data_IF_765696193020
#
_entry.id   IF_765696193020
#
_cell.length_a   1.000
_cell.length_b   1.000
_cell.length_c   1.000
_cell.angle_alpha   90.00
_cell.angle_beta   90.00
_cell.angle_gamma   90.00
#
_symmetry.space_group_name_H-M   'P 1'
#
loop_
_entity.id
_entity.type
_entity.pdbx_description
1 polymer ?
#
# COMPACT_ATOMS: atom_id res chain seq x y z
N UNK A 1 3.13 2.61 -10.76
CA UNK A 1 3.14 2.14 -9.32
C UNK A 1 3.54 0.95 -8.70
N UNK A 2 4.52 0.73 -8.10
CA UNK A 2 5.02 -0.56 -7.77
C UNK A 2 4.48 -0.76 -6.27
N UNK A 3 3.77 -2.06 -6.01
CA UNK A 3 2.88 -2.52 -4.39
C UNK A 3 4.55 -3.72 -4.31
N UNK A 4 4.97 -3.14 -3.09
CA UNK A 4 5.98 -3.92 -2.66
C UNK A 4 5.90 -4.64 -1.56
N UNK A 5 4.53 -4.73 -0.77
CA UNK A 5 4.17 -5.07 0.64
C UNK A 5 2.06 -4.87 0.90
N UNK A 6 1.55 -6.12 1.49
CA UNK A 6 0.24 -6.45 1.28
C UNK A 6 0.09 -7.00 2.78
N UNK A 7 -0.09 -6.59 4.35
CA UNK A 7 -0.26 -6.47 5.40
C UNK A 7 -1.81 -6.72 5.36
N UNK A 8 -2.23 -7.53 5.11
CA UNK A 8 -3.70 -8.08 5.17
C UNK A 8 -4.51 -7.91 6.21
N UNK A 9 -4.26 -7.29 7.76
CA UNK A 9 -4.54 -6.67 8.45
C UNK A 9 -4.33 -5.80 9.52
N UNK A 10 -4.51 -5.19 9.82
CA UNK A 10 -3.75 -3.98 10.97
C UNK A 10 -5.14 -3.36 11.65
N UNK A 11 -5.14 -3.13 12.75
CA UNK A 11 -5.93 -2.49 13.68
C UNK A 11 -5.03 -1.37 14.03
N UNK A 12 -3.90 -0.96 14.07
CA UNK A 12 -3.21 0.73 14.05
C UNK A 12 -3.14 1.33 12.93
N UNK A 13 -2.81 1.43 12.02
CA UNK A 13 -2.64 2.86 11.12
C UNK A 13 -4.04 3.23 10.60
N UNK A 14 -5.26 2.89 11.13
CA UNK A 14 -6.54 3.41 10.97
C UNK A 14 -7.31 3.12 12.08
N UNK A 15 -7.30 4.29 13.18
CA UNK A 15 -7.65 4.36 15.04
C UNK A 15 -9.06 3.74 13.79
N UNK A 16 -9.28 3.03 15.51
CA UNK A 16 -10.87 2.67 15.00
C UNK A 16 -11.74 1.70 13.70
N UNK A 17 -10.92 1.70 12.65
CA UNK A 17 -10.53 0.52 11.78
C UNK A 17 -10.11 -0.51 11.76
N UNK A 18 -10.71 -1.97 11.65
CA UNK A 18 -9.65 -2.83 11.11
C UNK A 18 -9.22 -2.41 9.39
N UNK A 19 -8.02 -2.13 8.74
CA UNK A 19 -7.66 -2.07 7.89
C UNK A 19 -6.46 -3.48 7.31
N UNK A 20 -6.91 -2.92 5.80
CA UNK A 20 -5.52 -3.98 5.10
C UNK A 20 -4.43 -2.68 5.02
N UNK A 21 -3.24 -2.87 4.94
CA UNK A 21 -2.03 -1.65 4.50
C UNK A 21 -1.32 -2.33 3.35
N UNK A 22 -1.53 -1.38 2.40
CA UNK A 22 -0.60 -1.66 1.02
C UNK A 22 0.78 -0.42 0.84
N UNK A 23 1.86 -1.03 0.97
CA UNK A 23 3.15 -0.40 0.96
C UNK A 23 3.63 -0.67 -0.88
N UNK A 24 3.62 0.76 -1.00
CA UNK A 24 4.48 1.16 -2.06
C UNK A 24 5.50 1.66 -2.38
N UNK A 25 6.09 0.80 -3.41
CA UNK A 25 7.58 1.18 -3.17
C UNK A 25 7.91 2.72 -4.44
N UNK A 26 8.76 3.18 -3.48
CA UNK A 26 9.47 4.73 -4.24
C UNK A 26 9.26 5.70 -3.52
N UNK A 27 9.97 6.61 -3.12
CA UNK A 27 10.16 7.63 -2.28
C UNK A 27 11.61 9.00 -2.83
N UNK A 28 10.87 10.26 -2.56
CA UNK A 28 11.76 11.53 -3.06
C UNK A 28 12.75 11.61 -1.87
N UNK A 29 12.22 11.10 -0.56
CA UNK A 29 13.30 11.33 0.43
C UNK A 29 14.13 10.35 0.83
N UNK A 30 15.36 10.50 1.22
CA UNK A 30 16.47 9.52 2.07
C UNK A 30 16.37 9.82 3.75
N UNK A 31 15.75 9.61 4.19
CA UNK A 31 15.65 10.17 5.56
C UNK A 31 16.75 8.84 6.12
N UNK A 32 17.58 9.69 7.13
CA UNK A 32 18.65 8.34 7.46
C UNK A 32 18.22 7.57 8.69
N UNK A 33 16.78 7.69 9.21
CA UNK A 33 15.84 7.45 10.12
C UNK A 33 14.82 6.73 9.33
N UNK A 34 15.34 6.15 8.22
CA UNK A 34 13.42 5.07 7.54
C UNK A 34 13.49 3.80 7.89
N UNK A 35 12.44 3.46 8.38
CA UNK A 35 12.45 2.23 8.81
C UNK A 35 12.01 1.06 8.31
N UNK A 36 11.98 1.81 7.26
CA UNK A 36 11.44 0.92 5.63
C UNK A 36 12.28 1.12 4.58
N UNK A 37 13.51 0.80 4.85
CA UNK A 37 14.12 1.64 3.69
C UNK A 37 14.09 0.66 2.57
N UNK A 38 13.70 -0.62 2.10
CA UNK A 38 13.12 -1.62 1.32
C UNK A 38 12.12 -0.81 0.74
N UNK A 39 11.54 -0.19 0.86
CA UNK A 39 10.52 1.25 -0.28
C UNK A 39 10.94 1.95 -0.93
N UNK A 40 12.86 2.21 -0.19
CA UNK A 40 13.06 3.53 -0.45
C UNK A 40 14.81 3.42 -1.80
N UNK A 41 15.42 2.72 -0.78
CA UNK A 41 16.71 2.32 -1.45
C UNK A 41 16.26 1.82 -2.93
N UNK A 42 16.77 1.95 -4.01
CA UNK A 42 16.48 1.58 -5.58
C UNK A 42 17.53 0.38 -5.73
N UNK A 43 18.22 -0.15 -5.42
CA UNK A 43 18.62 -1.57 -5.13
C UNK A 43 18.03 -2.26 -3.92
N UNK A 44 17.62 -1.94 -2.88
CA UNK A 44 16.61 -2.91 -2.25
C UNK A 44 14.83 -3.26 -2.67
N UNK A 45 14.63 -2.10 -3.25
CA UNK A 45 13.71 -2.09 -4.01
C UNK A 45 13.70 -3.13 -5.46
N UNK A 46 14.80 -3.34 -5.94
CA UNK A 46 14.79 -3.87 -6.80
C UNK A 46 14.84 -5.52 -6.56
N UNK A 47 14.83 -5.82 -5.52
CA UNK A 47 15.03 -7.37 -4.65
C UNK A 47 13.56 -7.77 -4.64
N UNK A 48 12.73 -6.52 -4.31
CA UNK A 48 10.99 -6.65 -3.77
C UNK A 48 10.12 -7.49 -4.75
N UNK A 49 9.79 -8.88 -4.04
CA UNK A 49 9.11 -8.92 -5.19
C UNK A 49 7.27 -8.18 -5.04
N UNK A 50 7.14 -7.90 -6.47
CA UNK A 50 6.09 -7.02 -6.65
C UNK A 50 4.69 -7.71 -6.65
N UNK A 51 3.78 -7.24 -5.88
CA UNK A 51 2.61 -7.64 -5.81
C UNK A 51 1.82 -6.87 -7.17
N UNK A 52 0.93 -7.87 -8.07
CA UNK A 52 0.06 -7.25 -9.17
C UNK A 52 -1.10 -6.52 -8.24
N UNK A 53 -1.44 -5.10 -9.32
CA UNK A 53 -2.55 -4.95 -8.10
C UNK A 53 -3.92 -5.43 -8.13
N UNK A 54 -3.92 -6.58 -9.34
CA UNK A 54 -5.11 -7.60 -9.41
C UNK A 54 -5.15 -8.43 -8.61
N UNK A 55 -4.46 -8.51 -7.58
CA UNK A 55 -4.00 -9.30 -6.50
C UNK A 55 -4.30 -8.97 -5.22
N UNK A 56 -4.25 -7.86 -5.03
CA UNK A 56 -4.91 -6.92 -4.07
C UNK A 56 -6.30 -6.04 -4.27
N UNK A 57 -6.54 -6.17 -5.17
CA UNK A 57 -7.76 -5.63 -5.63
C UNK A 57 -9.02 -7.26 -5.50
N UNK A 58 -8.30 -8.62 -5.82
CA UNK A 58 -9.22 -9.89 -5.54
C UNK A 58 -8.95 -10.25 -3.73
N UNK A 59 -7.69 -9.38 -3.12
CA UNK A 59 -8.07 -9.76 -1.72
C UNK A 59 -9.29 -8.72 -0.79
N UNK A 60 -8.99 -7.61 -1.63
CA UNK A 60 -9.79 -6.73 -0.90
C UNK A 60 -11.54 -6.75 -1.22
N UNK A 61 -11.45 -7.85 -2.57
CA UNK A 61 -13.30 -7.94 -2.50
C UNK A 61 -13.66 -9.30 -2.13
N UNK A 62 -12.23 -10.02 -1.73
CA UNK A 62 -12.44 -11.74 -0.63
C UNK A 62 -13.13 -10.91 0.83
N UNK A 63 -12.20 -9.84 1.24
CA UNK A 63 -12.07 -9.23 2.31
C UNK A 63 -13.25 -8.37 3.00
N UNK A 64 -13.58 -7.64 2.06
CA UNK A 64 -15.01 -6.75 2.07
C UNK A 64 -15.22 -6.61 3.16
N UNK A 65 -16.36 -8.38 4.05
CA UNK A 65 -17.24 -8.13 4.74
C UNK A 65 -16.25 -8.07 6.11
N UNK A 66 -14.80 -8.00 6.58
CA UNK A 66 -13.90 -7.87 7.13
C UNK A 66 -12.73 -6.82 7.74
N UNK A 67 -12.77 -6.01 6.35
CA UNK A 67 -12.26 -5.08 6.60
C UNK A 67 -12.74 -3.39 6.18
N UNK A 68 -12.84 -2.89 6.85
CA UNK A 68 -13.58 -1.46 7.25
C UNK A 68 -12.96 -0.33 6.21
N UNK A 69 -11.10 -0.53 6.34
CA UNK A 69 -10.14 0.70 5.60
C UNK A 69 -9.14 0.19 5.11
N UNK A 70 -8.80 1.04 3.96
CA UNK A 70 -7.58 0.82 3.54
C UNK A 70 -6.41 1.80 3.31
N UNK A 71 -4.98 1.31 4.09
CA UNK A 71 -4.35 2.34 4.09
C UNK A 71 -3.44 2.23 3.29
N UNK A 72 -2.85 3.37 2.63
CA UNK A 72 -2.13 3.24 1.39
C UNK A 72 -0.92 4.00 2.14
N UNK A 73 0.27 3.22 1.77
CA UNK A 73 1.48 3.74 2.80
C UNK A 73 3.26 3.44 2.05
N UNK A 74 3.89 3.65 2.43
CA UNK A 74 5.46 3.14 1.69
C UNK A 74 5.64 4.24 0.70
N UNK A 75 7.11 4.20 0.53
CA UNK A 75 7.92 5.01 0.70
C UNK A 75 6.99 6.63 0.97
N UNK A 76 6.86 7.37 0.14
CA UNK A 76 6.27 8.45 -0.30
C UNK A 76 4.97 8.00 -1.60
N UNK A 77 3.85 7.63 -1.46
CA UNK A 77 2.86 7.47 -2.22
C UNK A 77 2.37 8.11 -3.14
N UNK A 78 2.43 9.56 -3.00
CA UNK A 78 2.40 10.93 -3.35
C UNK A 78 3.06 11.20 -4.75
N UNK A 79 4.21 10.75 -4.48
CA UNK A 79 5.23 10.51 -6.24
C UNK A 79 4.36 10.12 -7.50
N UNK A 80 3.20 9.51 -7.06
CA UNK A 80 3.02 8.36 -8.56
C UNK A 80 1.66 8.81 -8.67
N UNK A 81 1.84 9.53 -10.15
CA UNK A 81 1.14 10.01 -11.04
C UNK A 81 -0.07 8.85 -10.79
N UNK A 82 -0.26 7.90 -10.98
CA UNK A 82 -1.42 6.96 -10.93
C UNK A 82 -2.11 6.43 -9.75
N UNK A 83 -1.98 7.17 -8.28
CA UNK A 83 -2.16 7.09 -6.87
C UNK A 83 -4.10 7.25 -6.92
N UNK A 84 -4.11 8.36 -7.96
CA UNK A 84 -5.64 8.85 -7.77
C UNK A 84 -7.11 8.01 -8.24
N UNK A 85 -6.33 6.83 -9.25
CA UNK A 85 -6.74 6.27 -10.21
C UNK A 85 -7.06 4.78 -9.24
N UNK A 86 -5.69 4.57 -8.68
CA UNK A 86 -5.77 3.52 -7.52
C UNK A 86 -6.90 3.82 -6.16
N UNK A 87 -7.33 4.78 -5.77
CA UNK A 87 -7.76 5.29 -4.87
C UNK A 87 -9.06 5.44 -5.42
N UNK A 88 -9.43 5.74 -6.45
CA UNK A 88 -11.00 5.78 -7.22
C UNK A 88 -11.60 4.09 -7.36
N UNK A 89 -11.01 3.30 -7.73
CA UNK A 89 -10.89 1.82 -7.67
C UNK A 89 -11.15 1.41 -6.59
N UNK A 90 -10.72 1.29 -5.32
CA UNK A 90 -11.13 1.22 -4.12
C UNK A 90 -12.14 1.49 -3.39
N UNK A 91 -12.28 3.11 -3.95
CA UNK A 91 -13.82 3.55 -3.30
C UNK A 91 -15.04 3.18 -4.20
N UNK A 92 -14.63 2.81 -5.04
CA UNK A 92 -15.80 1.93 -6.12
C UNK A 92 -15.97 0.33 -5.24
N UNK A 93 -15.10 0.23 -4.74
CA UNK A 93 -15.02 -1.14 -3.75
C UNK A 93 -16.03 -0.71 -2.26
N UNK A 94 -16.42 0.60 -2.47
CA UNK A 94 -17.01 0.76 -0.59
C UNK A 94 -15.96 0.76 0.37
N UNK A 95 -14.86 0.83 0.03
CA UNK A 95 -13.60 1.41 1.19
C UNK A 95 -13.81 2.62 1.31
#
# INVERSE_FOLDING_TARGET
MKIAGLQKQSLIEYPGKISAVIFIAGCNFRCPWCYVPDLVLPERIKKNKIIPQKEVFSFLKERKKFLEAVVLTGGEPTIHKQLPDFIRKIKKMNY
#
